data_IF_346171489962
#
_entry.id   IF_346171489962
#
_cell.length_a   1.000
_cell.length_b   1.000
_cell.length_c   1.000
_cell.angle_alpha   90.00
_cell.angle_beta   90.00
_cell.angle_gamma   90.00
#
_symmetry.space_group_name_H-M   'P 1'
#
loop_
_entity.id
_entity.type
_entity.pdbx_description
1 polymer ?
#
# COMPACT_ATOMS: atom_id res chain seq x y z
N UNK A 1 -5.77 -27.18 51.29
CA UNK A 1 -5.06 -27.79 52.45
C UNK A 1 -4.94 -29.03 51.87
N UNK A 2 -3.75 -29.50 52.14
CA UNK A 2 -3.24 -31.16 51.50
C UNK A 2 -4.07 -31.91 52.09
N UNK A 3 -3.81 -33.44 51.59
CA UNK A 3 -3.48 -34.28 51.49
C UNK A 3 -4.29 -35.56 51.04
N UNK A 4 -3.36 -36.47 50.05
CA UNK A 4 -3.31 -37.69 49.91
C UNK A 4 -4.25 -38.68 49.99
N UNK A 5 -4.28 -40.02 49.37
CA UNK A 5 -3.40 -40.94 48.76
C UNK A 5 -4.56 -42.01 47.60
N UNK A 6 -3.95 -42.29 46.49
CA UNK A 6 -2.86 -43.64 45.82
C UNK A 6 -4.04 -45.01 46.47
N UNK A 7 -3.55 -46.03 45.58
CA UNK A 7 -2.82 -46.85 45.32
C UNK A 7 -3.64 -47.87 44.13
N UNK A 8 -3.41 -48.08 42.81
CA UNK A 8 -3.02 -49.54 42.51
C UNK A 8 -2.68 -49.63 40.68
N UNK A 9 -1.55 -50.19 40.08
CA UNK A 9 -1.49 -50.79 38.75
C UNK A 9 -1.64 -52.15 38.86
N UNK A 10 -1.07 -53.32 37.45
CA UNK A 10 -0.47 -52.77 36.59
C UNK A 10 -0.09 -53.20 35.32
N UNK A 11 0.80 -52.91 35.01
CA UNK A 11 1.91 -53.90 33.42
C UNK A 11 1.31 -54.38 32.24
N UNK A 12 1.49 -54.45 31.27
CA UNK A 12 1.37 -54.91 29.73
C UNK A 12 2.20 -54.03 28.49
N UNK A 13 3.80 -54.84 28.08
CA UNK A 13 4.13 -54.25 27.28
C UNK A 13 4.90 -55.30 26.41
N UNK A 14 5.11 -55.15 24.88
CA UNK A 14 5.35 -55.23 23.57
C UNK A 14 5.41 -54.71 22.72
N UNK A 15 5.87 -54.24 21.83
CA UNK A 15 7.22 -55.00 21.33
C UNK A 15 7.51 -54.54 19.82
N UNK A 16 8.18 -53.75 19.42
CA UNK A 16 8.42 -53.71 17.77
C UNK A 16 9.47 -54.63 17.37
N UNK A 17 9.40 -54.42 16.31
CA UNK A 17 10.29 -55.38 14.85
C UNK A 17 10.32 -54.73 13.66
N UNK A 18 11.47 -54.42 13.22
CA UNK A 18 11.69 -53.82 11.89
C UNK A 18 12.10 -54.69 11.28
N UNK A 19 11.37 -54.89 9.82
CA UNK A 19 12.41 -55.80 8.41
C UNK A 19 12.69 -54.40 7.28
N UNK A 20 13.63 -54.53 6.54
CA UNK A 20 14.09 -54.09 5.53
C UNK A 20 14.91 -55.16 5.05
N UNK A 21 14.63 -55.06 2.90
CA UNK A 21 14.89 -55.66 2.36
C UNK A 21 15.17 -54.66 0.88
N UNK A 22 16.23 -55.12 0.23
CA UNK A 22 16.49 -53.93 -0.66
C UNK A 22 16.78 -55.69 -1.78
N UNK A 23 17.05 -54.94 -3.19
CA UNK A 23 17.57 -55.48 -4.54
C UNK A 23 17.35 -54.93 -5.67
N UNK A 24 18.31 -54.03 -6.62
CA UNK A 24 18.70 -53.46 -7.73
C UNK A 24 17.34 -54.40 -9.23
N UNK A 25 17.11 -53.10 -10.36
CA UNK A 25 17.87 -53.19 -11.34
C UNK A 25 17.20 -53.47 -12.50
N UNK A 26 16.69 -52.60 -13.61
CA UNK A 26 17.19 -52.49 -14.70
C UNK A 26 17.00 -51.49 -15.59
N UNK A 27 18.18 -51.33 -16.69
CA UNK A 27 18.12 -50.12 -17.60
C UNK A 27 17.41 -50.01 -18.90
N UNK A 28 17.36 -48.48 -18.74
CA UNK A 28 16.11 -48.02 -19.93
C UNK A 28 16.79 -47.02 -20.48
N UNK A 29 17.34 -46.99 -21.69
CA UNK A 29 17.57 -45.64 -22.73
C UNK A 29 16.85 -44.76 -23.42
N UNK A 30 16.53 -43.72 -23.13
CA UNK A 30 16.05 -42.99 -23.76
C UNK A 30 17.15 -41.47 -24.32
N UNK A 31 16.83 -41.58 -25.76
CA UNK A 31 17.83 -40.47 -26.53
C UNK A 31 16.78 -39.27 -27.17
N UNK A 32 18.00 -38.48 -27.53
CA UNK A 32 17.93 -36.57 -27.68
C UNK A 32 16.48 -35.88 -27.96
N UNK A 33 15.56 -35.57 -27.36
CA UNK A 33 15.92 -34.36 -28.50
C UNK A 33 15.85 -32.78 -27.46
N UNK A 34 16.81 -31.68 -27.14
CA UNK A 34 17.33 -30.53 -25.97
C UNK A 34 16.49 -29.21 -27.05
N UNK A 35 15.44 -29.31 -26.57
CA UNK A 35 14.71 -28.03 -26.51
C UNK A 35 14.91 -26.94 -25.36
N UNK A 36 15.75 -26.05 -25.07
CA UNK A 36 16.65 -25.00 -23.93
C UNK A 36 15.19 -24.35 -23.83
N UNK A 37 14.70 -24.80 -22.57
CA UNK A 37 13.25 -24.20 -21.69
C UNK A 37 13.43 -22.90 -21.43
N UNK A 38 12.78 -21.57 -21.87
CA UNK A 38 12.54 -20.63 -21.84
C UNK A 38 13.77 -20.07 -20.52
N UNK A 39 14.54 -18.70 -21.14
CA UNK A 39 15.35 -19.11 -19.93
C UNK A 39 14.37 -17.69 -18.58
N UNK A 40 14.09 -18.36 -17.34
CA UNK A 40 14.02 -17.65 -16.40
C UNK A 40 15.16 -16.26 -15.86
N UNK A 41 15.08 -15.12 -16.23
CA UNK A 41 15.44 -13.87 -16.04
C UNK A 41 15.36 -13.45 -14.34
N UNK A 42 15.81 -15.20 -13.65
CA UNK A 42 16.02 -14.86 -12.75
C UNK A 42 16.94 -13.97 -11.99
N UNK A 43 16.97 -12.78 -12.20
CA UNK A 43 17.53 -11.52 -12.38
C UNK A 43 17.64 -11.24 -10.54
N UNK A 44 18.45 -11.67 -9.56
CA UNK A 44 18.15 -11.60 -8.02
C UNK A 44 18.98 -10.48 -7.90
N UNK A 45 18.13 -9.29 -7.79
CA UNK A 45 18.50 -7.59 -7.20
C UNK A 45 18.93 -8.31 -5.47
N UNK A 46 19.99 -8.23 -5.27
CA UNK A 46 20.34 -8.24 -3.24
C UNK A 46 19.68 -7.07 -3.10
N UNK A 47 18.51 -7.04 -2.54
CA UNK A 47 17.75 -5.88 -2.13
C UNK A 47 18.32 -5.78 -0.53
N UNK A 48 19.22 -4.69 -0.42
CA UNK A 48 20.48 -4.92 1.05
C UNK A 48 18.85 -4.64 1.96
N UNK A 49 18.27 -5.63 2.23
CA UNK A 49 17.62 -5.93 4.28
C UNK A 49 16.69 -5.17 4.82
N UNK A 50 15.89 -4.41 4.05
CA UNK A 50 14.17 -4.12 4.47
C UNK A 50 13.28 -4.91 3.96
N UNK A 51 12.42 -5.60 4.50
CA UNK A 51 11.34 -6.72 3.41
C UNK A 51 9.86 -5.87 3.06
N UNK A 52 9.03 -6.40 2.21
CA UNK A 52 8.87 -5.73 1.49
C UNK A 52 7.12 -4.95 1.89
N UNK A 53 7.60 -5.38 2.86
CA UNK A 53 6.01 -5.17 4.15
C UNK A 53 5.69 -3.44 3.45
N UNK A 54 6.01 -2.71 3.34
CA UNK A 54 5.73 -1.40 3.29
C UNK A 54 4.89 -1.36 1.71
N UNK A 55 5.10 -1.97 0.63
CA UNK A 55 4.84 -2.06 -0.68
C UNK A 55 3.60 -3.46 -0.49
N UNK A 56 2.52 -3.50 0.10
CA UNK A 56 1.53 -4.03 0.74
C UNK A 56 0.07 -3.59 0.34
N UNK A 57 0.02 -2.48 0.23
CA UNK A 57 -1.24 -2.18 -0.08
C UNK A 57 -1.44 -2.11 -1.70
N UNK A 58 -0.69 -2.53 -2.40
CA UNK A 58 -1.20 -2.08 -3.87
C UNK A 58 -0.50 -3.06 -4.92
N UNK A 59 -0.01 -4.39 -4.27
CA UNK A 59 1.24 -5.32 -4.59
C UNK A 59 0.15 -6.22 -5.58
N UNK A 60 -1.28 -6.29 -4.73
CA UNK A 60 -2.38 -7.08 -5.41
C UNK A 60 -2.91 -6.35 -7.03
N UNK A 61 -2.66 -4.88 -7.68
CA UNK A 61 -3.46 -4.14 -8.01
C UNK A 61 -4.76 -3.99 -8.11
N UNK A 62 -5.73 -4.21 -6.29
CA UNK A 62 -6.90 -3.61 -5.92
C UNK A 62 -6.74 -2.81 -4.87
N UNK A 63 -5.75 -1.62 -4.27
CA UNK A 63 -5.49 -1.45 -3.11
C UNK A 63 -5.87 0.16 -3.89
N UNK A 64 -5.18 1.28 -2.87
CA UNK A 64 -5.28 2.40 -3.40
C UNK A 64 -4.83 2.58 -4.50
N UNK A 65 -5.64 3.87 -5.43
CA UNK A 65 -5.37 4.54 -6.52
C UNK A 65 -5.17 3.60 -7.60
N UNK A 66 -5.59 1.99 -7.59
CA UNK A 66 -5.65 1.02 -8.55
C UNK A 66 -7.03 1.72 -9.02
N UNK A 67 -7.49 2.32 -9.42
CA UNK A 67 -8.60 2.54 -9.99
C UNK A 67 -9.75 1.11 -10.21
N UNK A 68 -9.79 0.71 -8.87
CA UNK A 68 -10.97 -0.21 -9.27
C UNK A 68 -11.64 0.41 -8.98
N UNK A 69 -13.55 -0.13 -9.50
CA UNK A 69 -14.34 -0.19 -9.51
C UNK A 69 -14.95 -0.38 -8.81
N UNK A 70 -14.74 0.31 -6.99
CA UNK A 70 -14.88 0.05 -5.55
C UNK A 70 -16.84 0.41 -5.60
N UNK A 71 -17.68 0.71 -6.44
CA UNK A 71 -19.22 1.10 -6.62
C UNK A 71 -19.14 2.15 -4.85
N UNK A 72 -18.15 2.83 -4.98
CA UNK A 72 -18.22 3.67 -3.45
C UNK A 72 -18.46 5.36 -3.95
N UNK A 73 -18.72 6.31 -3.46
CA UNK A 73 -18.21 7.74 -3.71
C UNK A 73 -17.28 7.83 -3.54
N UNK A 74 -16.80 8.98 -4.07
CA UNK A 74 -15.19 9.37 -4.06
C UNK A 74 -14.09 9.63 -2.76
N UNK A 75 -15.38 10.81 -2.25
CA UNK A 75 -14.78 10.61 -0.30
C UNK A 75 -15.20 9.92 0.35
N UNK A 76 -16.01 8.84 -0.44
CA UNK A 76 -16.01 7.52 1.21
C UNK A 76 -14.84 6.62 0.47
N UNK A 77 -13.87 6.54 -0.83
CA UNK A 77 -13.01 5.63 -0.93
C UNK A 77 -11.88 6.24 -0.52
N UNK A 78 -11.64 7.70 -1.34
CA UNK A 78 -10.55 8.13 -0.10
C UNK A 78 -10.34 8.18 0.93
N UNK A 79 -11.20 8.09 1.43
CA UNK A 79 -11.45 7.75 3.32
C UNK A 79 -10.55 6.38 3.64
N UNK A 80 -11.18 5.38 2.99
CA UNK A 80 -10.87 3.77 2.71
C UNK A 80 -9.66 3.61 2.43
N UNK A 81 -8.73 4.50 1.63
CA UNK A 81 -8.15 4.39 0.87
C UNK A 81 -6.67 4.91 1.76
N UNK A 82 -6.96 6.23 2.04
CA UNK A 82 -5.92 6.64 3.44
C UNK A 82 -5.95 6.16 4.66
N UNK A 83 -7.26 5.48 5.61
CA UNK A 83 -7.44 5.43 6.25
C UNK A 83 -7.15 3.99 7.15
N UNK A 84 -7.92 3.22 5.85
CA UNK A 84 -8.61 1.22 6.46
C UNK A 84 -7.86 0.60 6.02
N UNK A 85 -7.16 0.22 4.54
CA UNK A 85 -6.99 -0.23 3.83
C UNK A 85 -5.18 -0.61 4.54
N UNK A 86 -4.92 0.01 5.16
CA UNK A 86 -3.14 -0.55 5.59
C UNK A 86 -3.39 -1.66 6.37
N UNK A 87 -4.81 -2.06 6.69
CA UNK A 87 -5.02 -2.79 7.67
C UNK A 87 -5.88 -4.10 7.31
N UNK A 88 -7.13 -3.36 6.19
CA UNK A 88 -8.06 -3.85 5.67
C UNK A 88 -8.28 -4.22 4.08
N UNK A 89 -7.44 -5.50 3.80
CA UNK A 89 -7.38 -5.66 2.80
C UNK A 89 -6.82 -6.92 2.04
N UNK A 90 -6.62 -7.81 3.35
CA UNK A 90 -6.70 -9.05 3.52
C UNK A 90 -8.26 -9.57 4.24
N UNK A 91 -7.88 -11.47 4.44
CA UNK A 91 -9.37 -11.87 4.80
C UNK A 91 -9.06 -11.24 6.56
N UNK A 92 -8.30 -11.17 7.38
CA UNK A 92 -7.87 -10.83 8.68
C UNK A 92 -7.16 -9.94 8.63
N UNK A 93 -7.58 -8.59 9.53
CA UNK A 93 -8.50 -8.37 9.46
C UNK A 93 -9.63 -8.37 8.05
N UNK A 94 -10.99 -8.43 7.91
CA UNK A 94 -11.60 -8.98 6.95
C UNK A 94 -11.37 -7.11 5.51
N UNK A 95 -11.53 -7.28 4.91
CA UNK A 95 -11.18 -6.03 3.83
C UNK A 95 -12.91 -5.17 3.69
N UNK A 96 -12.50 -3.70 3.67
CA UNK A 96 -13.02 -2.37 3.80
C UNK A 96 -13.41 -1.84 2.47
N UNK A 97 -12.59 -2.33 1.17
CA UNK A 97 -12.80 -1.19 -0.32
C UNK A 97 -14.12 -1.22 -0.92
N UNK A 98 -14.59 -2.41 -1.21
CA UNK A 98 -15.43 -2.01 -1.42
C UNK A 98 -16.92 -2.15 -1.17
N UNK A 99 -18.00 -1.31 -2.11
CA UNK A 99 -19.07 -1.35 -1.46
C UNK A 99 -19.90 -2.70 -0.87
N UNK A 100 -19.53 -4.14 -1.46
CA UNK A 100 -20.05 -5.29 -1.24
C UNK A 100 -19.47 -5.69 0.39
N UNK A 101 -17.79 -5.15 0.10
CA UNK A 101 -17.25 -5.28 1.64
C UNK A 101 -18.00 -4.15 3.08
N UNK A 102 -18.33 -3.43 2.89
CA UNK A 102 -19.10 -2.27 3.57
C UNK A 102 -20.43 -2.82 4.05
N UNK A 103 -21.24 -3.05 2.97
CA UNK A 103 -22.69 -3.74 3.08
C UNK A 103 -22.61 -4.93 3.60
N UNK A 104 -21.53 -5.63 4.08
CA UNK A 104 -21.16 -6.99 4.21
C UNK A 104 -22.01 -6.62 6.18
N UNK A 105 -22.78 -7.90 5.99
CA UNK A 105 -23.63 -8.16 7.50
C UNK A 105 -22.47 -8.56 8.72
N UNK A 106 -22.13 -8.14 9.86
CA UNK A 106 -21.67 -8.15 10.62
C UNK A 106 -22.18 -9.56 11.61
N UNK A 107 -21.29 -10.37 11.53
CA UNK A 107 -22.01 -11.85 12.40
C UNK A 107 -22.61 -11.25 13.40
N UNK A 108 -22.25 -10.61 14.13
CA UNK A 108 -22.68 -10.14 15.60
C UNK A 108 -23.12 -8.56 15.68
N UNK A 109 -24.67 -8.40 15.63
CA UNK A 109 -25.64 -7.11 16.04
C UNK A 109 -25.91 -6.45 14.81
N UNK A 110 -26.31 -7.07 13.68
CA UNK A 110 -27.32 -7.01 12.92
C UNK A 110 -26.96 -5.52 11.99
N UNK A 111 -25.84 -5.33 12.13
CA UNK A 111 -25.40 -4.03 11.80
C UNK A 111 -24.20 -4.60 10.24
N UNK A 112 -24.33 -3.71 9.65
CA UNK A 112 -23.43 -3.58 8.51
C UNK A 112 -21.67 -3.49 8.94
N UNK A 113 -20.78 -3.73 8.28
CA UNK A 113 -19.72 -3.47 8.05
C UNK A 113 -19.10 -2.10 8.34
N UNK A 114 -20.21 -0.86 7.70
CA UNK A 114 -19.98 0.14 7.08
C UNK A 114 -20.65 1.18 8.65
N UNK A 115 -21.75 0.48 9.34
CA UNK A 115 -22.52 1.09 10.55
C UNK A 115 -21.33 0.93 11.09
N UNK A 116 -20.73 -0.39 11.60
CA UNK A 116 -19.94 -1.30 12.67
C UNK A 116 -18.12 0.14 12.61
N UNK A 117 -18.03 0.15 10.89
CA UNK A 117 -16.82 1.64 11.53
C UNK A 117 -16.54 2.64 11.56
N UNK A 118 -18.50 3.14 11.69
CA UNK A 118 -18.67 4.38 12.12
C UNK A 118 -18.61 4.34 13.46
N UNK A 119 -18.86 3.48 14.21
CA UNK A 119 -19.56 3.09 16.02
C UNK A 119 -17.80 2.85 16.43
N UNK A 120 -16.83 2.40 15.39
CA UNK A 120 -15.53 2.19 15.93
C UNK A 120 -14.68 3.42 15.76
N UNK A 121 -15.01 4.43 14.94
CA UNK A 121 -13.89 5.55 14.67
C UNK A 121 -14.56 6.29 15.76
N UNK A 122 -15.65 6.57 16.44
CA UNK A 122 -16.46 7.14 17.23
C UNK A 122 -15.98 6.35 18.91
N UNK A 123 -15.32 5.20 18.51
CA UNK A 123 -15.39 4.26 20.07
C UNK A 123 -14.11 4.83 21.06
N UNK A 124 -14.36 5.35 22.31
CA UNK A 124 -13.09 5.33 23.28
C UNK A 124 -12.88 4.55 23.80
N UNK A 125 -13.25 3.20 23.39
CA UNK A 125 -12.98 1.70 24.47
C UNK A 125 -12.69 0.97 23.53
N UNK A 126 -12.93 0.75 22.19
CA UNK A 126 -12.29 -0.36 21.01
C UNK A 126 -12.84 0.67 20.00
N UNK A 127 -11.71 1.86 19.82
CA UNK A 127 -11.72 2.91 18.63
C UNK A 127 -10.93 1.43 17.34
N UNK A 128 -10.99 2.73 15.92
CA UNK A 128 -10.45 1.94 14.65
C UNK A 128 -9.88 2.93 13.74
N UNK A 129 -9.35 2.92 13.67
CA UNK A 129 -7.87 2.01 13.91
C UNK A 129 -7.29 2.11 15.14
N UNK A 130 -6.97 1.01 15.76
CA UNK A 130 -6.29 1.08 17.15
C UNK A 130 -5.00 1.45 17.07
N UNK A 131 -4.97 2.09 18.28
CA UNK A 131 -3.47 2.32 18.64
C UNK A 131 -2.33 1.77 18.35
N UNK A 132 -1.21 2.04 17.63
CA UNK A 132 -0.74 3.36 18.05
C UNK A 132 -1.41 4.49 16.69
N UNK A 133 -2.31 3.74 15.92
CA UNK A 133 -2.65 4.09 14.48
C UNK A 133 -3.74 5.81 15.25
N UNK A 134 -3.38 6.41 13.62
CA UNK A 134 -3.79 8.24 13.82
C UNK A 134 -5.66 7.65 13.31
N UNK A 135 -6.24 7.85 14.39
CA UNK A 135 -8.05 8.18 14.58
C UNK A 135 -8.11 8.93 13.40
N UNK A 136 -8.93 8.73 12.35
CA UNK A 136 -9.80 10.06 11.07
C UNK A 136 -10.49 10.94 12.56
N UNK A 137 -9.90 12.29 11.90
CA UNK A 137 -10.64 13.57 11.72
C UNK A 137 -12.50 13.66 11.67
N UNK A 138 -12.81 14.18 12.58
CA UNK A 138 -14.40 14.27 13.09
C UNK A 138 -14.62 14.30 11.21
N UNK A 139 -14.50 15.25 10.24
CA UNK A 139 -14.70 15.22 9.42
C UNK A 139 -14.76 14.31 7.84
N UNK A 140 -13.87 13.72 8.41
CA UNK A 140 -13.62 11.99 7.69
C UNK A 140 -14.46 11.08 8.62
N UNK A 141 -14.67 11.47 9.86
CA UNK A 141 -16.20 10.67 9.99
C UNK A 141 -17.18 10.38 9.60
N UNK A 142 -17.26 12.18 9.58
CA UNK A 142 -18.92 12.59 9.10
C UNK A 142 -18.50 12.15 7.47
N UNK A 143 -17.63 11.85 6.38
CA UNK A 143 -18.29 11.47 5.30
C UNK A 143 -18.42 9.68 5.13
N UNK A 144 -18.22 9.25 6.04
CA UNK A 144 -18.82 7.58 6.21
C UNK A 144 -19.76 7.80 6.76
N UNK A 145 -20.19 8.47 8.01
CA UNK A 145 -21.58 8.56 8.66
C UNK A 145 -22.44 9.22 7.83
N UNK A 146 -22.44 9.98 7.14
CA UNK A 146 -23.30 10.87 5.63
C UNK A 146 -24.07 9.68 5.12
N UNK A 147 -22.78 8.99 4.69
CA UNK A 147 -22.98 7.98 3.04
C UNK A 147 -24.02 7.26 4.15
N UNK A 148 -23.53 6.39 5.34
CA UNK A 148 -23.83 5.55 5.68
C UNK A 148 -25.89 5.73 6.09
N UNK A 149 -25.89 7.07 6.34
CA UNK A 149 -27.44 7.85 7.17
C UNK A 149 -28.11 8.20 5.30
N UNK A 150 -27.47 8.45 4.24
CA UNK A 150 -28.16 8.17 3.22
C UNK A 150 -28.80 6.97 2.56
N UNK A 151 -28.65 5.89 3.15
CA UNK A 151 -28.71 4.75 2.74
C UNK A 151 -27.89 3.95 2.28
N UNK A 152 -26.41 4.53 2.20
CA UNK A 152 -25.19 3.90 1.47
C UNK A 152 -25.97 3.79 -0.14
N UNK A 153 -26.09 4.69 -0.89
CA UNK A 153 -25.91 4.80 -2.34
C UNK A 153 -24.80 4.71 -3.17
N UNK A 154 -24.70 3.77 -4.01
CA UNK A 154 -23.89 3.10 -4.87
C UNK A 154 -23.15 4.42 -5.64
N UNK A 155 -21.67 4.65 -5.43
CA UNK A 155 -21.36 5.60 -6.31
C UNK A 155 -21.15 5.06 -8.01
N UNK A 156 -20.83 6.13 -8.95
CA UNK A 156 -20.17 6.05 -10.18
C UNK A 156 -18.16 5.73 -9.87
N UNK A 157 -17.26 5.00 -10.64
CA UNK A 157 -16.21 4.89 -10.09
C UNK A 157 -15.76 5.93 -10.39
N UNK A 158 -14.96 6.39 -9.30
CA UNK A 158 -14.51 7.59 -9.15
C UNK A 158 -12.96 8.21 -9.61
N UNK A 159 -12.16 6.85 -10.44
CA UNK A 159 -11.12 7.37 -11.29
C UNK A 159 -11.12 6.13 -12.08
N UNK A 160 -10.67 6.25 -13.51
CA UNK A 160 -10.62 5.44 -14.66
C UNK A 160 -9.86 4.63 -14.17
N UNK A 161 -9.97 3.06 -13.85
CA UNK A 161 -8.79 2.02 -13.96
C UNK A 161 -7.24 2.33 -14.59
N UNK A 162 -6.55 2.48 -14.26
CA UNK A 162 -5.39 2.63 -15.03
C UNK A 162 -4.68 2.08 -16.39
N UNK A 163 -4.70 2.86 -16.99
CA UNK A 163 -3.84 2.24 -18.88
C UNK A 163 -2.96 1.58 -18.17
N UNK A 164 -2.61 -0.01 -18.84
CA UNK A 164 -1.99 -0.70 -18.60
C UNK A 164 -0.70 -0.55 -18.65
N UNK A 165 0.21 -0.60 -17.55
CA UNK A 165 1.52 -0.01 -17.80
C UNK A 165 2.31 0.08 -18.91
N UNK A 166 2.51 0.86 -19.29
CA UNK A 166 3.21 1.15 -20.49
C UNK A 166 4.75 0.08 -20.60
N UNK A 167 4.55 -1.00 -21.13
CA UNK A 167 6.12 -2.22 -21.49
C UNK A 167 7.26 -1.11 -21.21
N UNK A 168 7.65 -1.35 -20.33
CA UNK A 168 8.97 -0.31 -20.52
C UNK A 168 9.53 0.65 -21.57
N UNK A 169 8.48 1.65 -21.68
CA UNK A 169 8.98 2.37 -23.30
C UNK A 169 9.77 2.81 -23.23
N UNK A 170 10.73 2.62 -24.32
CA UNK A 170 12.02 3.53 -24.47
C UNK A 170 11.89 4.73 -24.70
N UNK A 171 12.70 5.17 -24.14
CA UNK A 171 12.22 6.72 -23.62
C UNK A 171 12.60 6.77 -21.81
N UNK A 172 12.36 8.00 -21.26
CA UNK A 172 12.42 9.37 -20.23
C UNK A 172 12.27 8.11 -19.11
N UNK A 173 11.75 6.89 -19.11
CA UNK A 173 11.08 5.94 -17.57
C UNK A 173 12.28 4.65 -17.71
N UNK A 174 13.51 4.52 -18.37
CA UNK A 174 13.72 3.18 -18.75
C UNK A 174 14.93 3.62 -18.46
N UNK A 175 14.75 3.88 -16.70
CA UNK A 175 16.61 4.34 -16.30
C UNK A 175 16.66 2.40 -15.29
N UNK A 176 18.08 2.82 -15.09
CA UNK A 176 18.26 1.54 -14.17
C UNK A 176 18.06 2.26 -12.74
N UNK A 177 17.97 0.87 -12.28
CA UNK A 177 17.56 0.98 -10.15
C UNK A 177 18.91 1.61 -9.80
N UNK A 178 18.78 2.69 -9.15
CA UNK A 178 20.13 3.26 -8.96
C UNK A 178 19.59 4.37 -8.09
N UNK A 179 20.53 4.90 -6.74
CA UNK A 179 20.21 6.20 -6.18
C UNK A 179 20.76 7.20 -6.14
N UNK A 180 20.37 7.89 -7.81
CA UNK A 180 21.16 9.00 -8.31
C UNK A 180 21.79 10.07 -7.86
N UNK A 181 21.34 10.65 -6.28
CA UNK A 181 21.77 11.45 -5.19
C UNK A 181 23.32 11.11 -4.61
N UNK A 182 23.28 9.44 -4.51
CA UNK A 182 24.18 8.78 -3.90
C UNK A 182 23.93 9.10 -2.32
N UNK A 183 22.89 9.69 -2.15
CA UNK A 183 22.47 9.94 -0.29
C UNK A 183 21.61 8.83 0.01
N UNK A 184 21.67 8.38 1.28
CA UNK A 184 20.18 7.70 1.46
C UNK A 184 19.88 8.16 2.75
N UNK A 185 18.52 7.80 3.61
CA UNK A 185 18.14 8.13 5.00
C UNK A 185 18.76 7.61 6.00
N UNK A 186 19.79 8.20 6.19
CA UNK A 186 20.35 6.88 7.39
C UNK A 186 20.00 7.38 9.36
N UNK A 187 18.49 8.31 9.28
CA UNK A 187 18.01 8.83 10.51
C UNK A 187 17.39 7.64 11.28
N UNK A 188 17.01 6.42 10.54
CA UNK A 188 16.05 5.64 11.17
C UNK A 188 14.49 6.08 11.64
N UNK A 189 13.85 5.68 12.64
CA UNK A 189 12.96 5.64 12.93
C UNK A 189 12.85 7.20 13.38
N UNK A 190 13.83 8.09 13.30
CA UNK A 190 13.52 9.40 14.04
C UNK A 190 12.91 10.45 13.57
N UNK A 191 11.87 11.00 14.13
CA UNK A 191 10.77 11.62 13.19
C UNK A 191 12.07 13.03 12.69
N UNK A 192 11.20 12.99 11.44
CA UNK A 192 11.93 14.44 10.64
C UNK A 192 11.12 13.87 9.25
N UNK A 193 10.64 15.05 8.78
CA UNK A 193 10.09 15.75 7.00
C UNK A 193 10.61 14.95 5.68
N UNK A 194 11.87 14.96 6.14
CA UNK A 194 12.63 14.49 5.61
C UNK A 194 13.03 13.17 5.63
N UNK A 195 12.02 11.78 6.58
CA UNK A 195 12.39 10.24 6.42
C UNK A 195 11.95 9.75 5.71
N UNK A 196 12.56 8.55 5.47
CA UNK A 196 12.21 7.67 4.40
C UNK A 196 11.90 7.99 3.02
N UNK A 197 12.60 8.70 2.44
CA UNK A 197 12.01 8.76 1.02
C UNK A 197 11.80 7.96 0.57
N UNK A 198 10.85 7.84 -1.15
CA UNK A 198 9.91 6.64 -1.62
C UNK A 198 9.35 5.40 -0.90
N UNK A 199 9.07 5.69 0.80
CA UNK A 199 8.57 5.17 1.16
C UNK A 199 7.14 5.37 1.09
N UNK A 200 5.92 4.76 1.13
CA UNK A 200 4.17 4.79 1.40
C UNK A 200 4.15 5.90 2.67
N UNK A 201 3.68 6.93 2.78
CA UNK A 201 3.59 7.81 3.61
C UNK A 201 2.87 7.98 4.41
N UNK A 202 1.26 7.87 3.91
CA UNK A 202 0.34 7.85 4.54
C UNK A 202 -0.28 6.95 4.65
N UNK A 203 0.61 5.66 4.54
CA UNK A 203 0.38 4.22 5.06
C UNK A 203 0.87 4.34 6.58
N UNK A 204 2.36 4.08 6.07
CA UNK A 204 2.97 4.23 7.66
C UNK A 204 2.19 5.07 8.63
N UNK A 205 2.11 6.59 8.34
CA UNK A 205 1.98 7.20 9.09
C UNK A 205 0.30 7.46 10.34
N UNK A 206 -0.33 6.53 9.43
CA UNK A 206 -1.30 6.58 9.54
C UNK A 206 -1.39 5.21 10.77
N UNK A 207 -1.10 4.40 10.41
CA UNK A 207 -0.31 2.86 11.16
C UNK A 207 -0.11 2.88 12.32
N UNK A 208 1.59 3.77 12.29
CA UNK A 208 2.31 3.72 13.26
C UNK A 208 2.44 4.81 14.10
N UNK A 209 1.49 5.93 13.73
CA UNK A 209 1.19 7.16 14.79
C UNK A 209 1.93 8.22 14.74
N UNK A 210 1.74 9.04 13.08
CA UNK A 210 2.35 10.37 12.80
C UNK A 210 1.73 11.37 12.09
N UNK A 211 2.07 12.11 11.69
CA UNK A 211 1.82 13.44 10.92
C UNK A 211 0.53 13.04 10.05
N UNK A 212 -1.15 13.41 10.20
CA UNK A 212 -1.88 13.15 9.30
C UNK A 212 -1.60 14.18 8.25
N UNK A 213 -0.86 13.32 6.77
CA UNK A 213 -1.29 13.93 5.64
C UNK A 213 -2.05 13.29 4.30
N UNK A 214 -2.71 14.00 3.97
CA UNK A 214 -4.03 14.19 2.84
C UNK A 214 -3.05 13.99 1.57
N UNK A 215 -1.91 14.32 1.49
CA UNK A 215 -1.05 14.09 0.00
C UNK A 215 -0.02 13.81 0.51
N UNK A 216 1.27 13.39 0.16
CA UNK A 216 2.68 13.01 0.25
C UNK A 216 3.49 11.80 -0.47
N UNK A 217 4.63 11.80 -1.03
CA UNK A 217 5.80 11.34 -1.52
C UNK A 217 6.82 11.89 -1.54
N UNK A 218 7.22 11.38 -2.41
CA UNK A 218 9.30 11.85 -3.21
C UNK A 218 9.44 12.25 -4.33
N UNK A 219 9.86 13.02 -4.76
CA UNK A 219 10.40 13.83 -6.33
C UNK A 219 11.75 13.39 -6.57
N UNK A 220 11.63 12.55 -7.24
CA UNK A 220 13.27 11.97 -8.40
C UNK A 220 13.60 11.95 -9.14
N UNK A 221 14.99 12.38 -9.34
CA UNK A 221 15.70 12.61 -10.42
C UNK A 221 15.51 11.61 -12.14
N UNK A 222 15.67 10.29 -11.33
CA UNK A 222 15.17 9.34 -12.18
C UNK A 222 13.73 8.44 -12.13
N UNK A 223 13.13 7.32 -12.76
CA UNK A 223 12.29 7.02 -12.84
C UNK A 223 11.86 5.63 -11.52
N UNK A 224 13.38 5.00 -10.98
CA UNK A 224 13.76 3.89 -10.60
C UNK A 224 14.66 3.88 -9.61
N UNK A 225 14.56 5.01 -8.37
CA UNK A 225 15.41 4.81 -7.38
C UNK A 225 14.94 3.66 -6.19
N UNK A 226 15.60 3.24 -5.60
CA UNK A 226 15.47 2.49 -4.42
C UNK A 226 14.71 2.79 -3.03
N UNK A 227 13.92 2.69 -2.30
CA UNK A 227 13.56 3.28 -1.00
C UNK A 227 14.96 3.79 -0.41
N UNK A 228 14.19 4.77 0.55
CA UNK A 228 15.60 6.11 1.76
C UNK A 228 16.52 6.45 0.55
N UNK A 229 16.55 6.44 -0.91
CA UNK A 229 17.24 7.23 -1.23
C UNK A 229 16.69 8.56 -1.29
N UNK A 230 17.70 9.75 -1.47
CA UNK A 230 17.22 11.27 -1.27
C UNK A 230 16.74 11.43 -2.43
N UNK A 231 15.73 12.16 -2.91
CA UNK A 231 15.46 12.52 -4.03
C UNK A 231 15.48 13.94 -4.89
N UNK A 232 15.22 14.51 -5.54
CA UNK A 232 15.74 15.56 -5.98
C UNK A 232 15.77 16.72 -5.02
N UNK A 233 17.21 17.66 -4.82
CA UNK A 233 16.81 18.94 -4.28
C UNK A 233 15.44 20.01 -4.61
N UNK A 234 15.70 20.73 -3.73
CA UNK A 234 14.60 21.90 -3.33
C UNK A 234 14.55 22.82 -4.83
N UNK A 235 13.40 23.37 -5.74
CA UNK A 235 13.48 23.94 -6.65
C UNK A 235 12.38 23.23 -7.71
N UNK A 236 11.86 22.39 -7.26
CA UNK A 236 10.38 21.38 -7.84
C UNK A 236 9.64 22.04 -6.94
N UNK A 237 8.11 21.94 -7.31
CA UNK A 237 7.10 21.81 -6.80
C UNK A 237 6.21 20.80 -6.98
N UNK A 238 5.59 20.36 -6.50
CA UNK A 238 4.14 19.09 -6.60
C UNK A 238 2.83 19.99 -6.37
N UNK A 239 1.84 19.97 -7.41
CA UNK A 239 0.58 21.04 -8.17
C UNK A 239 -0.19 19.93 -7.62
N UNK A 240 -1.38 20.07 -6.75
CA UNK A 240 -2.43 19.34 -6.57
C UNK A 240 -3.19 19.66 -7.50
N UNK A 241 -4.44 19.65 -8.41
CA UNK A 241 -5.71 20.14 -8.80
C UNK A 241 -6.30 19.50 -8.08
N UNK A 242 -7.27 19.60 -7.29
CA UNK A 242 -8.69 18.74 -6.44
C UNK A 242 -10.08 18.58 -7.68
N UNK A 243 -10.90 17.84 -7.34
CA UNK A 243 -12.11 18.36 -8.81
C UNK A 243 -13.40 18.94 -7.68
N UNK A 244 -13.07 20.24 -7.05
CA UNK A 244 -13.36 21.84 -7.34
C UNK A 244 -12.65 22.71 -8.40
N UNK A 245 -11.81 22.46 -8.71
CA UNK A 245 -10.79 23.30 -9.42
C UNK A 245 -9.36 23.66 -8.98
N UNK A 246 -9.65 23.73 -7.45
CA UNK A 246 -8.72 24.09 -6.42
C UNK A 246 -6.91 23.71 -6.54
N UNK A 247 -6.71 24.66 -6.36
CA UNK A 247 -4.71 24.26 -7.12
C UNK A 247 -4.43 24.39 -5.44
N UNK A 248 -3.52 23.55 -5.16
CA UNK A 248 -2.76 23.31 -4.50
C UNK A 248 -0.97 23.47 -4.55
N UNK A 249 -0.32 24.49 -4.31
CA UNK A 249 0.83 23.90 -4.11
C UNK A 249 1.71 23.67 -2.90
N UNK A 250 2.44 22.53 -3.35
CA UNK A 250 3.33 21.81 -2.17
C UNK A 250 4.86 21.89 -2.58
N UNK A 251 5.34 22.62 -1.89
CA UNK A 251 6.75 22.45 -1.82
C UNK A 251 7.52 20.96 -1.66
N UNK A 252 8.72 21.24 -2.44
CA UNK A 252 9.19 19.73 -2.40
C UNK A 252 10.93 20.22 -1.72
N UNK A 253 10.75 19.18 -0.75
CA UNK A 253 12.30 19.44 0.47
C UNK A 253 13.31 19.26 -0.47
N UNK A 254 14.80 19.35 0.71
CA UNK A 254 16.23 19.18 -0.05
C UNK A 254 16.59 17.59 -0.08
N UNK A 255 15.57 16.81 0.36
CA UNK A 255 15.34 14.94 -0.24
C UNK A 255 14.37 14.53 -1.38
N UNK A 256 14.06 15.39 -1.69
CA UNK A 256 12.93 15.01 -2.82
C UNK A 256 11.17 15.22 -2.13
N UNK A 257 11.27 14.92 -0.33
CA UNK A 257 9.99 14.64 0.15
C UNK A 257 9.31 15.44 -0.26
N UNK A 258 7.96 15.22 -0.09
CA UNK A 258 6.76 16.36 -0.01
C UNK A 258 5.26 16.38 0.60
N UNK A 259 4.93 16.82 1.45
CA UNK A 259 3.65 16.71 1.75
C UNK A 259 2.59 17.77 2.36
N UNK A 260 1.52 17.08 2.71
CA UNK A 260 0.19 18.07 2.43
C UNK A 260 -1.09 17.33 3.64
N UNK A 261 -1.45 18.51 4.65
CA UNK A 261 -2.48 18.15 5.61
C UNK A 261 -3.57 18.80 5.50
N UNK A 262 -3.77 19.23 4.36
CA UNK A 262 -5.25 20.04 4.44
C UNK A 262 -5.84 19.03 3.53
N UNK A 263 -7.55 19.79 2.92
CA UNK A 263 -8.32 18.82 2.27
C UNK A 263 -8.10 19.24 0.40
N UNK A 264 -8.09 17.85 0.20
CA UNK A 264 -8.12 17.65 -1.39
C UNK A 264 -9.17 17.14 -2.01
N UNK A 265 -10.11 17.68 -2.75
CA UNK A 265 -11.36 16.95 -2.86
C UNK A 265 -11.05 16.13 -3.78
N UNK A 266 -11.33 14.21 -4.12
CA UNK A 266 -11.30 13.23 -4.63
C UNK A 266 -12.24 13.27 -6.09
N UNK A 267 -11.58 13.08 -7.29
CA UNK A 267 -10.87 12.65 -7.73
C UNK A 267 -9.80 13.69 -7.93
N UNK A 268 -8.52 13.70 -7.75
CA UNK A 268 -7.50 15.01 -7.93
C UNK A 268 -6.32 14.83 -9.22
N UNK A 269 -5.85 15.72 -9.64
CA UNK A 269 -4.79 15.57 -10.59
C UNK A 269 -3.43 15.92 -10.12
N UNK A 270 -2.47 15.38 -10.22
CA UNK A 270 -0.94 16.06 -10.10
C UNK A 270 0.23 16.05 -11.25
N UNK A 271 0.98 17.60 -11.02
CA UNK A 271 1.63 17.53 -11.27
C UNK A 271 2.78 18.11 -11.03
N UNK A 272 4.84 17.68 -11.06
CA UNK A 272 5.44 18.13 -10.90
C UNK A 272 5.67 19.41 -11.63
N UNK A 273 6.11 20.60 -11.52
CA UNK A 273 6.73 21.63 -11.55
C UNK A 273 8.10 22.33 -11.50
N UNK A 274 8.90 22.81 -12.18
CA UNK A 274 10.49 23.14 -11.87
C UNK A 274 11.11 23.87 -12.90
N UNK A 275 11.87 24.38 -13.16
CA UNK A 275 13.12 24.83 -14.46
C UNK A 275 12.23 25.39 -15.22
N UNK A 276 11.19 26.29 -15.29
CA UNK A 276 10.22 26.66 -16.29
C UNK A 276 9.68 25.05 -17.11
N UNK A 277 9.57 23.68 -16.32
CA UNK A 277 9.00 22.95 -17.25
C UNK A 277 7.67 22.08 -16.31
N UNK A 278 7.25 20.93 -16.92
CA UNK A 278 6.07 20.21 -15.81
C UNK A 278 6.31 19.13 -16.58
N UNK A 279 6.05 18.32 -15.57
CA UNK A 279 5.52 16.88 -15.26
C UNK A 279 4.16 16.43 -15.09
N UNK A 280 3.21 16.03 -15.77
CA UNK A 280 1.58 15.93 -15.60
C UNK A 280 1.38 14.47 -15.57
N UNK A 281 1.11 14.39 -14.31
CA UNK A 281 0.02 12.67 -13.96
C UNK A 281 -1.13 12.59 -15.33
N UNK A 282 -1.29 11.49 -15.59
CA UNK A 282 -1.98 10.66 -16.61
C UNK A 282 -3.88 11.22 -16.47
N UNK A 283 -3.41 10.51 -15.20
CA UNK A 283 -5.07 9.74 -14.60
C UNK A 283 -5.14 11.14 -13.49
N UNK A 284 -6.42 11.19 -13.05
CA UNK A 284 -6.47 11.25 -11.74
C UNK A 284 -6.78 10.15 -10.36
N UNK A 285 -6.49 10.90 -9.67
CA UNK A 285 -6.44 9.70 -8.49
C UNK A 285 -7.26 10.16 -7.10
N UNK A 286 -7.45 8.91 -6.55
CA UNK A 286 -8.46 9.51 -5.00
C UNK A 286 -7.59 9.43 -3.41
N UNK A 287 -6.53 8.50 -4.24
CA UNK A 287 -5.10 8.06 -2.99
C UNK A 287 -4.60 9.43 -2.70
N UNK A 288 -4.21 9.83 -1.60
CA UNK A 288 -3.36 10.48 -1.32
C UNK A 288 -1.59 10.47 -0.88
N UNK A 289 -1.27 8.52 -1.08
CA UNK A 289 0.42 8.38 -0.87
C UNK A 289 0.79 8.33 -1.97
N UNK A 290 1.40 9.00 -2.68
CA UNK A 290 1.26 8.72 -4.05
C UNK A 290 2.88 7.90 -4.30
N UNK A 291 3.26 7.65 -3.54
CA UNK A 291 4.36 6.63 -3.49
C UNK A 291 4.03 5.13 -3.37
N UNK A 292 3.02 5.12 -2.89
CA UNK A 292 1.76 3.83 -2.60
C UNK A 292 1.84 3.21 -4.31
N UNK A 293 1.71 4.51 -5.36
CA UNK A 293 2.07 4.16 -6.84
C UNK A 293 3.12 3.91 -7.21
N UNK A 294 3.42 5.07 -6.48
CA UNK A 294 5.39 5.41 -7.86
C UNK A 294 6.11 4.57 -6.53
N UNK A 295 6.16 3.59 -6.73
CA UNK A 295 7.02 2.65 -6.06
C UNK A 295 8.54 2.86 -6.89
N UNK A 296 9.41 1.98 -6.64
CA UNK A 296 10.95 1.80 -7.41
C UNK A 296 10.89 1.44 -8.18
N UNK A 297 9.59 0.35 -8.90
CA UNK A 297 9.05 -0.64 -9.95
C UNK A 297 8.23 -0.13 -10.56
N UNK A 298 7.38 0.97 -10.09
CA UNK A 298 5.65 1.64 -10.05
C UNK A 298 5.06 0.35 -10.30
N UNK A 299 3.81 0.31 -9.96
CA UNK A 299 2.33 -0.28 -9.95
C UNK A 299 1.26 0.86 -10.13
N UNK A 300 -0.20 -0.15 -10.57
CA UNK A 300 -1.11 0.49 -10.54
C UNK A 300 -0.98 1.46 -12.22
N UNK A 301 0.00 0.85 -12.70
CA UNK A 301 -0.02 1.95 -14.24
C UNK A 301 0.66 3.37 -14.17
N UNK A 302 1.76 3.13 -12.51
CA UNK A 302 2.96 4.27 -12.73
C UNK A 302 4.17 3.17 -13.36
N UNK A 303 4.64 4.44 -13.95
CA UNK A 303 6.04 3.16 -14.78
C UNK A 303 7.39 3.58 -14.09
N UNK A 304 7.14 4.04 -12.45
CA UNK A 304 8.16 4.23 -11.52
C UNK A 304 7.82 5.29 -10.41
N UNK A 305 8.91 6.28 -10.11
CA UNK A 305 8.80 6.97 -9.17
C UNK A 305 7.98 8.34 -9.80
N UNK A 306 8.06 9.35 -9.01
CA UNK A 306 7.37 10.43 -9.34
C UNK A 306 8.73 11.79 -9.85
N UNK A 307 8.84 11.79 -11.06
CA UNK A 307 10.22 12.27 -11.43
C UNK A 307 9.98 13.69 -11.53
N UNK A 308 11.25 14.62 -11.58
CA UNK A 308 11.12 16.40 -12.08
C UNK A 308 10.91 16.22 -13.40
N UNK A 309 10.75 17.49 -13.73
CA UNK A 309 10.03 17.84 -15.47
C UNK A 309 11.33 17.51 -16.00
#
# INVERSE_FOLDING_TARGET
MQIRKAVFGPSGTCGATLAVFALLGACGTVDETLAPPAGRLSGGVIDAGIPDDMAGINATGAGAGSGADTGLPCDVQQLLENRCIGCHLSSSPPPLLTYDDLLRPRVVGGKTMAETSVDRMKSATSPMPPPPAVLPTVEEIAVLENWVKAGSPKGASCTPAPGTPAAPSGGVYNTPLTCTSGKTWTGGRRESPDMYPGRACITCHTMEGGPDYVVAGTVYPSAHEPNDCNGVNAGVTVVVTDATGKVTNVPVRGTGNFSFKGRIAPPFKVKVVGGGKERVMATAVTAGDCNACHTAAGVNGAPGRIMSP
#
